data_IF_649501765469
#
_entry.id   IF_649501765469
#
_cell.length_a   1.000
_cell.length_b   1.000
_cell.length_c   1.000
_cell.angle_alpha   90.00
_cell.angle_beta   90.00
_cell.angle_gamma   90.00
#
_symmetry.space_group_name_H-M   'P 1'
#
loop_
_entity.id
_entity.type
_entity.pdbx_description
1 polymer ?
#
# COMPACT_ATOMS: atom_id res chain seq x y z
N UNK A 1 18.26 3.76 -7.83
CA UNK A 1 16.79 2.91 -7.99
C UNK A 1 16.22 2.90 -6.81
N UNK A 2 15.40 3.34 -6.19
CA UNK A 2 14.87 3.22 -4.89
C UNK A 2 13.38 2.61 -4.99
N UNK A 3 13.89 1.08 -4.88
CA UNK A 3 12.69 0.45 -5.08
C UNK A 3 11.48 0.57 -3.99
N UNK A 4 12.24 0.76 -2.46
CA UNK A 4 11.35 1.08 -2.06
C UNK A 4 10.11 2.25 -1.67
N UNK A 5 10.58 3.31 -3.24
CA UNK A 5 9.25 4.24 -3.31
C UNK A 5 8.43 4.05 -4.40
N UNK A 6 8.13 2.81 -4.41
CA UNK A 6 7.41 1.99 -5.74
C UNK A 6 6.07 2.07 -4.65
N UNK A 7 5.01 2.61 -5.00
CA UNK A 7 3.54 2.52 -4.68
C UNK A 7 2.77 1.37 -4.42
N UNK A 8 2.84 0.20 -5.69
CA UNK A 8 2.72 -0.40 -6.05
C UNK A 8 3.14 -1.82 -4.96
N UNK A 9 4.40 -1.40 -5.08
CA UNK A 9 4.82 -2.63 -3.85
C UNK A 9 4.71 -2.50 -2.27
N UNK A 10 4.31 -1.27 -1.68
CA UNK A 10 3.41 -1.45 -0.60
C UNK A 10 2.05 -1.19 -0.73
N UNK A 11 1.51 -1.50 -1.67
CA UNK A 11 0.02 -1.82 -2.01
C UNK A 11 0.47 -3.23 -1.62
N UNK A 12 0.67 -3.86 -2.25
CA UNK A 12 1.06 -5.29 -2.41
C UNK A 12 1.61 -6.31 -0.58
N UNK A 13 2.30 -5.18 -0.34
CA UNK A 13 2.54 -5.62 0.86
C UNK A 13 1.17 -6.02 2.06
N UNK A 14 0.70 -4.85 2.31
CA UNK A 14 -0.13 -4.25 2.59
C UNK A 14 -1.78 -5.56 2.35
N UNK A 15 -1.44 -5.67 1.29
CA UNK A 15 -2.38 -6.62 0.68
C UNK A 15 -2.26 -8.01 1.22
N UNK A 16 -1.17 -8.39 1.28
CA UNK A 16 -0.67 -9.30 1.35
C UNK A 16 -0.91 -9.81 2.98
N UNK A 17 -0.42 -8.70 3.84
CA UNK A 17 -0.77 -8.18 4.93
C UNK A 17 -2.28 -8.84 5.41
N UNK A 18 -3.35 -8.00 4.84
CA UNK A 18 -4.53 -8.00 4.70
C UNK A 18 -5.26 -9.85 4.48
N UNK A 19 -4.29 -10.35 3.65
CA UNK A 19 -4.77 -11.91 2.91
C UNK A 19 -4.48 -12.32 4.22
N UNK A 20 -3.33 -12.43 4.83
CA UNK A 20 -3.16 -13.34 5.92
C UNK A 20 -3.98 -13.30 7.46
N UNK A 21 -4.11 -11.58 7.79
CA UNK A 21 -5.39 -11.46 8.56
C UNK A 21 -6.62 -12.00 8.31
N UNK A 22 -7.08 -12.03 7.34
CA UNK A 22 -8.36 -12.04 7.00
C UNK A 22 -8.60 -14.03 6.80
N UNK A 23 -7.39 -14.73 6.33
CA UNK A 23 -7.83 -16.26 6.24
C UNK A 23 -7.40 -16.49 7.62
N UNK A 24 -6.77 -16.19 8.69
CA UNK A 24 -6.81 -16.64 10.29
C UNK A 24 -8.03 -15.76 11.03
N UNK A 25 -8.90 -15.19 10.37
CA UNK A 25 -10.13 -14.75 10.73
C UNK A 25 -9.90 -13.49 12.13
N UNK A 26 -8.56 -12.99 11.66
CA UNK A 26 -8.17 -12.05 12.43
C UNK A 26 -9.28 -10.52 12.67
N UNK A 27 -9.61 -10.35 11.45
CA UNK A 27 -10.46 -9.31 11.10
C UNK A 27 -11.89 -9.32 12.35
N UNK A 28 -12.48 -10.59 12.45
CA UNK A 28 -13.67 -10.86 13.37
C UNK A 28 -12.93 -10.95 14.78
N UNK A 29 -11.36 -11.63 15.20
CA UNK A 29 -10.59 -11.43 16.58
C UNK A 29 -10.42 -9.97 16.93
N UNK A 30 -10.31 -9.29 16.19
CA UNK A 30 -9.75 -7.84 16.41
C UNK A 30 -11.16 -6.98 16.51
N UNK A 31 -11.56 -7.31 16.16
CA UNK A 31 -13.47 -6.29 16.09
C UNK A 31 -13.14 -5.78 14.94
N UNK A 32 -12.37 -5.65 13.73
CA UNK A 32 -11.96 -5.27 12.64
C UNK A 32 -12.82 -5.73 11.07
N UNK A 33 -13.61 -5.13 10.65
CA UNK A 33 -14.17 -5.63 9.06
C UNK A 33 -12.92 -5.20 8.10
N UNK A 34 -13.24 -6.09 6.90
CA UNK A 34 -12.64 -5.85 5.91
C UNK A 34 -12.02 -4.43 5.40
N UNK A 35 -13.12 -3.93 5.33
CA UNK A 35 -13.21 -2.34 5.25
C UNK A 35 -12.76 -0.97 6.00
N UNK A 36 -12.92 -1.55 7.19
CA UNK A 36 -11.99 -0.94 8.54
C UNK A 36 -10.56 -1.22 8.46
N UNK A 37 -9.94 -2.06 7.81
CA UNK A 37 -8.45 -2.50 7.48
C UNK A 37 -8.11 -1.90 6.13
N UNK A 38 -8.82 -1.69 4.92
CA UNK A 38 -9.10 -1.08 3.43
C UNK A 38 -8.53 0.25 4.21
N UNK A 39 -9.49 1.22 4.75
CA UNK A 39 -9.37 2.38 5.27
C UNK A 39 -8.28 2.98 6.32
N UNK A 40 -7.69 1.90 6.75
CA UNK A 40 -6.06 2.09 7.46
C UNK A 40 -5.29 1.97 6.79
N UNK A 41 -5.06 1.20 5.72
CA UNK A 41 -4.32 0.76 4.69
C UNK A 41 -4.21 2.29 3.68
N UNK A 42 -5.28 2.46 3.25
CA UNK A 42 -5.23 3.91 2.35
C UNK A 42 -4.74 5.18 3.27
N UNK A 43 -4.97 5.12 4.53
CA UNK A 43 -4.58 6.04 5.27
C UNK A 43 -2.87 6.09 5.51
N UNK A 44 -2.43 5.08 5.73
CA UNK A 44 -1.05 4.74 5.64
C UNK A 44 -0.23 4.94 4.25
N UNK A 45 -1.02 4.42 3.11
CA UNK A 45 -0.53 4.87 1.71
C UNK A 45 -0.41 6.03 1.76
N UNK A 46 -1.51 7.06 2.10
CA UNK A 46 -1.94 8.59 2.03
C UNK A 46 -0.51 9.39 2.53
N UNK A 47 -0.22 8.96 3.82
CA UNK A 47 0.60 9.42 4.65
C UNK A 47 1.74 8.83 4.06
N UNK A 48 2.18 8.12 3.53
CA UNK A 48 3.50 7.66 2.93
C UNK A 48 3.32 8.38 1.64
N UNK A 49 2.24 8.79 0.80
CA UNK A 49 2.43 9.47 -0.53
C UNK A 49 3.00 11.11 0.13
N UNK A 50 2.03 11.66 1.08
CA UNK A 50 2.36 13.16 1.90
C UNK A 50 3.78 13.24 1.96
N UNK A 51 4.08 12.28 2.88
CA UNK A 51 5.80 12.18 3.19
C UNK A 51 6.99 12.20 2.13
N UNK A 52 6.30 11.75 1.30
CA UNK A 52 7.56 11.52 0.26
C UNK A 52 8.53 10.26 0.39
N UNK A 53 8.16 9.32 0.81
CA UNK A 53 8.38 7.49 1.13
C UNK A 53 7.70 7.03 -0.36
N UNK A 54 6.82 7.09 -0.54
CA UNK A 54 6.17 6.37 -1.79
C UNK A 54 5.71 7.48 -3.16
N UNK A 55 5.85 7.06 -4.60
CA UNK A 55 5.69 7.61 -5.47
C UNK A 55 4.48 8.11 -5.60
N UNK A 56 3.84 8.98 -5.47
CA UNK A 56 2.43 9.24 -5.70
C UNK A 56 1.57 8.89 -7.52
N UNK A 57 1.06 8.00 -7.09
CA UNK A 57 0.57 7.45 -9.23
C UNK A 57 0.06 8.02 -9.49
N UNK A 58 -0.85 9.62 -9.19
CA UNK A 58 -1.24 10.59 -9.80
C UNK A 58 -0.36 10.87 -11.14
N UNK A 59 0.77 10.80 -11.05
CA UNK A 59 1.73 11.08 -12.69
C UNK A 59 2.79 9.69 -13.08
N UNK A 60 1.89 8.63 -12.51
CA UNK A 60 2.90 7.59 -13.16
C UNK A 60 2.18 6.09 -12.99
N UNK A 61 2.33 5.41 -13.53
CA UNK A 61 2.04 4.05 -13.16
C UNK A 61 2.81 3.45 -12.50
N UNK A 62 1.66 2.83 -10.97
CA UNK A 62 2.60 2.52 -10.21
C UNK A 62 3.24 1.25 -9.56
N UNK A 63 3.33 0.53 -10.54
CA UNK A 63 4.30 -0.14 -11.13
C UNK A 63 5.42 -0.33 -12.22
N UNK A 64 5.42 0.56 -12.77
CA UNK A 64 6.41 1.18 -14.00
C UNK A 64 7.40 2.26 -13.67
N UNK A 65 8.24 2.34 -12.89
CA UNK A 65 9.99 3.18 -12.67
C UNK A 65 9.78 3.48 -13.67
N UNK A 66 9.61 4.68 -14.50
CA UNK A 66 9.73 5.73 -15.55
C UNK A 66 11.03 5.75 -15.22
N UNK A 67 11.99 5.37 -16.12
CA UNK A 67 13.43 5.55 -16.54
C UNK A 67 12.69 6.41 -17.35
N UNK A 68 12.68 7.60 -16.84
CA UNK A 68 12.61 9.39 -18.09
C UNK A 68 14.96 8.56 -18.46
N UNK A 69 15.18 8.53 -19.13
CA UNK A 69 16.20 8.58 -19.66
C UNK A 69 16.72 10.26 -20.41
N UNK A 70 17.74 10.29 -19.88
CA UNK A 70 17.99 12.29 -20.68
C UNK A 70 17.70 12.63 -19.83
#
# INVERSE_FOLDING_TARGET
MDRFKNYGLWVSVFALIGLILGNYGLYSKLGLNADSYKQIVDAILTVFVMAGIVNNPTSGQGYLDNKQNK
#
